data_IF_719333556727
#
_entry.id   IF_719333556727
#
_cell.length_a   1.000
_cell.length_b   1.000
_cell.length_c   1.000
_cell.angle_alpha   90.00
_cell.angle_beta   90.00
_cell.angle_gamma   90.00
#
_symmetry.space_group_name_H-M   'P 1'
#
loop_
_entity.id
_entity.type
_entity.pdbx_description
1 polymer ?
#
# COMPACT_ATOMS: atom_id res chain seq x y z
N UNK A 1 16.96 24.16 -48.67
CA UNK A 1 16.68 24.99 -47.68
C UNK A 1 15.65 24.53 -46.49
N UNK A 2 16.31 23.33 -45.83
CA UNK A 2 15.47 22.75 -44.69
C UNK A 2 15.69 23.34 -43.18
N UNK A 3 14.96 24.35 -43.05
CA UNK A 3 15.06 24.71 -41.58
C UNK A 3 14.79 23.93 -40.29
N UNK A 4 16.16 23.10 -39.61
CA UNK A 4 15.94 22.70 -38.77
C UNK A 4 15.64 23.93 -37.09
N UNK A 5 13.88 23.09 -36.91
CA UNK A 5 13.71 23.63 -35.49
C UNK A 5 14.34 22.86 -34.72
N UNK A 6 15.38 23.62 -34.16
CA UNK A 6 15.90 23.13 -32.63
C UNK A 6 14.50 23.74 -32.00
N UNK A 7 14.35 22.17 -31.31
CA UNK A 7 13.40 22.27 -30.00
C UNK A 7 14.23 22.78 -28.90
N UNK A 8 14.32 23.98 -28.36
CA UNK A 8 14.80 24.28 -27.45
C UNK A 8 13.97 24.08 -25.83
N UNK A 9 14.33 23.14 -25.30
CA UNK A 9 13.77 22.53 -24.09
C UNK A 9 14.23 23.68 -23.28
N UNK A 10 12.83 24.56 -22.43
CA UNK A 10 12.81 25.56 -21.85
C UNK A 10 13.28 24.85 -20.32
N UNK A 11 14.97 25.02 -20.04
CA UNK A 11 15.50 24.51 -18.54
C UNK A 11 14.57 25.91 -18.03
N UNK A 12 13.87 24.72 -16.71
CA UNK A 12 13.26 25.83 -15.56
C UNK A 12 13.87 26.87 -14.84
N UNK A 13 13.33 27.70 -15.00
CA UNK A 13 14.58 29.16 -13.76
C UNK A 13 14.85 28.53 -12.51
N UNK A 14 16.32 28.62 -11.90
CA UNK A 14 16.57 28.04 -10.65
C UNK A 14 16.13 28.94 -9.72
N UNK A 15 15.44 28.34 -8.76
CA UNK A 15 15.01 28.69 -7.59
C UNK A 15 15.91 28.83 -5.95
N UNK A 16 15.45 30.02 -5.09
CA UNK A 16 16.11 29.43 -3.73
C UNK A 16 14.82 28.46 -3.30
N UNK A 17 15.57 28.11 -2.42
CA UNK A 17 14.26 27.30 -1.49
C UNK A 17 12.99 27.82 -1.33
N UNK A 18 13.05 29.03 -0.63
CA UNK A 18 12.00 29.70 -0.10
C UNK A 18 10.48 29.17 -1.42
N UNK A 19 11.21 29.73 -2.74
CA UNK A 19 10.33 29.67 -3.88
C UNK A 19 10.52 28.27 -4.71
N UNK A 20 11.35 27.15 -4.36
CA UNK A 20 10.93 25.81 -4.80
C UNK A 20 10.22 25.18 -3.98
N UNK A 21 10.13 25.83 -2.87
CA UNK A 21 9.12 24.62 -1.53
C UNK A 21 7.64 25.36 -2.47
N UNK A 22 7.66 26.81 -2.02
CA UNK A 22 5.94 27.40 -2.98
C UNK A 22 5.64 26.87 -4.42
N UNK A 23 6.71 26.78 -4.65
CA UNK A 23 6.33 26.23 -6.08
C UNK A 23 5.54 24.50 -6.14
N UNK A 24 5.40 23.86 -4.96
CA UNK A 24 4.99 22.81 -5.27
C UNK A 24 3.18 23.04 -4.73
N UNK A 25 1.93 22.79 -5.56
CA UNK A 25 1.00 23.19 -5.98
C UNK A 25 0.09 22.08 -5.80
N UNK A 26 -1.47 22.63 -4.67
CA UNK A 26 -2.19 21.62 -5.02
C UNK A 26 -2.75 21.69 -6.37
N UNK A 27 -2.69 22.48 -7.66
CA UNK A 27 -3.20 22.23 -8.78
C UNK A 27 -2.45 20.65 -9.57
N UNK A 28 -1.15 20.89 -9.09
CA UNK A 28 -0.19 20.45 -10.27
C UNK A 28 -0.44 18.88 -9.12
N UNK A 29 -0.53 18.60 -8.13
CA UNK A 29 -0.59 17.25 -7.21
C UNK A 29 -2.15 16.78 -7.61
N UNK A 30 -3.35 17.78 -7.91
CA UNK A 30 -4.63 16.96 -7.75
C UNK A 30 -4.62 16.81 -9.58
N UNK A 31 -4.18 17.67 -10.55
CA UNK A 31 -4.24 16.85 -11.57
C UNK A 31 -3.65 16.01 -11.94
N UNK A 32 -2.67 15.69 -11.46
CA UNK A 32 -1.36 14.11 -11.49
C UNK A 32 -2.72 13.68 -11.05
N UNK A 33 -2.86 13.20 -9.89
CA UNK A 33 -4.06 11.86 -8.50
C UNK A 33 -4.88 12.20 -10.56
N UNK A 34 -5.83 12.84 -10.62
CA UNK A 34 -7.15 12.92 -11.81
C UNK A 34 -6.57 11.80 -12.95
N UNK A 35 -5.15 12.18 -13.40
CA UNK A 35 -4.57 11.27 -14.07
C UNK A 35 -4.21 9.40 -13.78
N UNK A 36 -3.87 9.82 -12.30
CA UNK A 36 -3.32 8.37 -12.50
C UNK A 36 -4.57 7.28 -12.02
N UNK A 37 -5.83 8.23 -11.49
CA UNK A 37 -6.91 7.13 -10.99
C UNK A 37 -7.79 6.98 -12.28
N UNK A 38 -7.46 7.41 -13.59
CA UNK A 38 -8.42 7.73 -14.67
C UNK A 38 -8.12 6.05 -14.84
N UNK A 39 -9.32 5.76 -16.12
CA UNK A 39 -9.18 4.72 -16.58
C UNK A 39 -7.94 4.19 -17.27
N UNK A 40 -7.06 5.30 -18.30
CA UNK A 40 -6.20 4.80 -18.64
C UNK A 40 -5.22 3.73 -18.33
N UNK A 41 -4.81 3.92 -17.25
CA UNK A 41 -3.88 3.03 -16.57
C UNK A 41 -4.46 1.89 -15.69
N UNK A 42 -6.04 1.66 -15.85
CA UNK A 42 -6.92 0.45 -16.03
C UNK A 42 -6.43 -0.16 -13.97
N UNK A 43 -6.48 1.11 -12.97
CA UNK A 43 -6.25 0.54 -11.38
C UNK A 43 -4.83 0.26 -10.94
N UNK A 44 -3.81 0.28 -11.75
CA UNK A 44 -2.31 0.41 -11.34
C UNK A 44 -2.01 -1.04 -11.30
N UNK A 45 -2.57 -1.86 -11.12
CA UNK A 45 -2.09 -3.44 -10.71
C UNK A 45 -0.90 -4.00 -11.30
N UNK A 46 -0.07 -3.84 -10.22
CA UNK A 46 1.35 -4.55 -10.98
C UNK A 46 1.94 -5.75 -11.70
N UNK A 47 2.57 -5.45 -12.59
CA UNK A 47 2.75 -6.27 -13.42
C UNK A 47 2.03 -6.57 -15.40
N UNK A 48 0.68 -5.47 -14.85
CA UNK A 48 -0.18 -5.20 -15.56
C UNK A 48 0.70 -4.43 -16.78
N UNK A 49 -0.13 -4.29 -17.85
CA UNK A 49 0.43 -3.04 -19.27
C UNK A 49 -0.36 -2.11 -18.63
N UNK A 50 -1.09 -1.48 -17.78
CA UNK A 50 -1.96 -0.96 -16.97
C UNK A 50 -0.74 0.37 -15.78
N UNK A 51 -0.17 -0.79 -15.25
CA UNK A 51 0.95 -0.47 -13.87
C UNK A 51 2.16 0.49 -14.89
N UNK A 52 2.66 -0.84 -16.17
CA UNK A 52 3.62 -0.10 -16.65
C UNK A 52 3.69 1.03 -17.91
N UNK A 53 2.20 1.47 -17.75
CA UNK A 53 1.78 2.63 -18.90
C UNK A 53 1.92 3.77 -17.64
N UNK A 54 1.37 3.64 -16.44
CA UNK A 54 1.43 4.69 -15.50
C UNK A 54 3.33 4.91 -15.23
N UNK A 55 4.17 3.87 -15.19
CA UNK A 55 5.24 3.78 -14.59
C UNK A 55 6.19 4.33 -15.77
N UNK A 56 6.11 4.73 -17.24
CA UNK A 56 6.45 4.99 -18.06
C UNK A 56 5.99 6.40 -18.10
N UNK A 57 4.58 6.42 -17.88
CA UNK A 57 4.29 8.26 -17.87
C UNK A 57 5.15 8.61 -16.88
N UNK A 58 5.36 8.58 -15.29
CA UNK A 58 6.16 9.17 -14.32
C UNK A 58 7.30 9.30 -14.41
N UNK A 59 7.91 8.15 -15.38
CA UNK A 59 8.98 8.41 -15.81
C UNK A 59 9.67 9.40 -16.80
N UNK A 60 8.64 9.57 -17.80
CA UNK A 60 8.46 10.85 -17.92
C UNK A 60 8.28 12.05 -17.56
N UNK A 61 7.30 12.50 -16.92
CA UNK A 61 7.41 13.36 -16.25
C UNK A 61 8.63 13.70 -15.09
N UNK A 62 9.31 12.91 -14.16
CA UNK A 62 10.57 13.04 -13.75
C UNK A 62 11.89 13.67 -14.41
N UNK A 63 11.89 13.07 -15.79
CA UNK A 63 12.56 13.15 -16.80
C UNK A 63 12.26 14.39 -17.19
N UNK A 64 11.21 15.14 -17.75
CA UNK A 64 10.67 16.48 -18.20
C UNK A 64 11.31 17.53 -17.16
N UNK A 65 11.47 17.14 -15.65
CA UNK A 65 11.52 17.80 -14.45
C UNK A 65 13.08 18.14 -14.49
N UNK A 66 13.95 17.32 -15.31
CA UNK A 66 14.85 17.58 -15.14
C UNK A 66 16.17 16.39 -14.29
N UNK A 67 15.45 16.07 -14.07
CA UNK A 67 16.23 14.83 -13.12
C UNK A 67 16.68 13.79 -13.53
N UNK A 68 17.62 12.93 -12.96
CA UNK A 68 18.15 12.06 -13.65
C UNK A 68 18.29 10.67 -13.71
N UNK A 69 18.23 9.91 -14.50
CA UNK A 69 18.35 8.39 -14.28
C UNK A 69 19.69 7.62 -13.34
N UNK A 70 19.47 6.30 -13.01
CA UNK A 70 20.54 6.08 -12.46
C UNK A 70 21.41 5.29 -14.01
N UNK A 71 22.70 5.13 -14.07
CA UNK A 71 23.04 4.19 -15.04
C UNK A 71 22.58 3.09 -14.93
N UNK A 72 22.85 2.20 -13.93
CA UNK A 72 22.23 1.16 -14.18
C UNK A 72 20.43 1.14 -14.77
N UNK A 73 19.73 2.20 -14.55
CA UNK A 73 18.31 2.29 -14.71
C UNK A 73 18.00 3.46 -16.20
N UNK A 74 18.57 3.27 -17.09
CA UNK A 74 18.84 4.30 -17.99
C UNK A 74 17.89 5.17 -18.28
N UNK A 75 16.20 4.14 -18.46
CA UNK A 75 15.05 4.05 -18.89
C UNK A 75 14.30 4.88 -17.46
N UNK A 76 14.70 4.81 -16.17
CA UNK A 76 14.07 5.29 -15.06
C UNK A 76 13.62 4.23 -14.62
N UNK A 77 13.18 2.74 -15.00
CA UNK A 77 12.66 1.41 -14.33
C UNK A 77 13.94 0.31 -14.35
N UNK A 78 13.67 0.49 -12.48
CA UNK A 78 14.28 -1.17 -12.00
C UNK A 78 13.24 -1.67 -11.62
N UNK A 79 13.38 -2.90 -12.43
CA UNK A 79 12.30 -3.93 -12.58
C UNK A 79 12.84 -5.01 -12.08
N UNK A 80 11.59 -5.90 -11.82
CA UNK A 80 11.44 -7.02 -10.88
C UNK A 80 10.51 -8.01 -11.16
N UNK A 81 10.52 -9.26 -11.65
CA UNK A 81 9.08 -10.27 -11.44
C UNK A 81 8.56 -10.33 -10.43
N UNK A 82 7.18 -10.26 -10.87
CA UNK A 82 5.58 -10.52 -9.96
C UNK A 82 5.06 -11.62 -10.57
N UNK A 83 4.49 -12.43 -9.85
CA UNK A 83 2.80 -13.26 -10.38
C UNK A 83 1.89 -12.04 -10.44
N UNK A 84 1.27 -12.08 -11.15
CA UNK A 84 -0.24 -11.04 -11.23
C UNK A 84 -1.02 -12.58 -11.59
N UNK A 85 -1.95 -12.40 -10.28
CA UNK A 85 -3.03 -12.71 -10.21
C UNK A 85 -4.37 -12.23 -10.63
N UNK A 86 -5.52 -12.82 -10.45
CA UNK A 86 -6.91 -12.29 -10.24
C UNK A 86 -7.98 -12.94 -10.53
N UNK A 87 -9.23 -12.80 -10.98
CA UNK A 87 -10.67 -13.38 -10.89
C UNK A 87 -11.40 -13.15 -11.70
N UNK A 88 -11.69 -14.00 -12.65
CA UNK A 88 -12.54 -13.79 -13.65
C UNK A 88 -14.50 -13.49 -13.63
N UNK A 89 -14.71 -14.48 -12.32
CA UNK A 89 -16.06 -14.16 -11.60
C UNK A 89 -16.11 -14.74 -10.33
N UNK A 90 -16.67 -14.17 -9.64
CA UNK A 90 -17.18 -14.95 -8.18
C UNK A 90 -18.77 -14.77 -7.84
N UNK A 91 -19.50 -15.43 -7.32
CA UNK A 91 -20.28 -15.37 -6.18
C UNK A 91 -20.43 -15.88 -5.08
N UNK A 92 -20.95 -15.15 -4.24
CA UNK A 92 -21.03 -15.62 -2.41
C UNK A 92 -22.84 -15.56 -2.06
N UNK A 93 -23.12 -16.75 -1.49
CA UNK A 93 -24.37 -16.53 -1.14
C UNK A 93 -24.40 -17.45 0.35
N UNK A 94 -24.91 -16.43 1.37
CA UNK A 94 -24.88 -17.26 2.82
C UNK A 94 -26.53 -17.62 2.76
N UNK A 95 -26.29 -19.17 3.16
CA UNK A 95 -27.58 -19.84 2.75
C UNK A 95 -28.43 -19.57 4.35
N UNK A 96 -29.27 -19.98 4.58
CA UNK A 96 -30.38 -20.18 5.20
C UNK A 96 -30.23 -20.82 6.09
N UNK A 97 -30.62 -19.90 7.87
CA UNK A 97 -30.15 -21.63 9.01
C UNK A 97 -31.24 -23.24 9.31
N UNK A 98 -32.44 -22.25 8.00
CA UNK A 98 -32.90 -24.00 8.17
C UNK A 98 -33.05 -23.86 6.49
N UNK A 99 -33.61 -25.18 5.81
CA UNK A 99 -33.89 -25.59 4.12
C UNK A 99 -34.53 -24.87 3.81
N UNK A 100 -35.66 -24.31 4.44
CA UNK A 100 -36.59 -23.73 3.95
C UNK A 100 -36.36 -22.00 3.76
N UNK A 101 -35.57 -21.36 4.01
CA UNK A 101 -35.37 -19.59 3.76
C UNK A 101 -34.59 -19.92 2.44
N UNK A 102 -35.08 -18.65 2.19
CA UNK A 102 -34.41 -18.29 1.09
C UNK A 102 -32.66 -17.72 1.48
N UNK A 103 -31.79 -17.90 0.63
CA UNK A 103 -30.54 -17.64 0.43
C UNK A 103 -30.13 -16.32 -0.07
N UNK A 104 -29.47 -15.64 1.29
CA UNK A 104 -29.17 -14.40 0.63
C UNK A 104 -28.23 -14.17 -0.45
N UNK A 105 -28.23 -13.75 -1.46
CA UNK A 105 -27.17 -13.23 -2.20
C UNK A 105 -26.21 -11.88 -1.80
N UNK A 106 -24.94 -11.93 -1.74
CA UNK A 106 -24.14 -10.88 -1.34
C UNK A 106 -23.83 -9.88 -2.31
N UNK A 107 -23.06 -8.78 -2.13
CA UNK A 107 -23.18 -8.19 -3.41
C UNK A 107 -21.25 -7.39 -3.46
N UNK A 108 -20.67 -7.43 -4.57
CA UNK A 108 -19.47 -6.56 -4.19
C UNK A 108 -19.22 -5.66 -3.87
N UNK A 109 -17.85 -5.51 -2.96
CA UNK A 109 -17.79 -4.39 -2.20
C UNK A 109 -18.49 -4.00 -1.04
N UNK A 110 -19.69 -4.17 -0.90
CA UNK A 110 -20.66 -3.90 0.33
C UNK A 110 -20.62 -5.32 1.35
N UNK A 111 -20.99 -6.51 0.77
CA UNK A 111 -21.15 -7.35 1.25
C UNK A 111 -19.75 -8.68 1.36
N UNK A 112 -18.92 -8.54 -0.18
CA UNK A 112 -17.71 -9.38 0.14
C UNK A 112 -17.17 -9.16 -1.06
N UNK A 113 -15.85 -9.52 -0.70
CA UNK A 113 -14.77 -9.31 -2.56
C UNK A 113 -14.03 -10.49 -2.56
N UNK A 114 -13.63 -10.88 -3.70
CA UNK A 114 -13.39 -12.57 -3.84
C UNK A 114 -11.31 -11.98 -3.72
N UNK A 115 -11.10 -12.64 -2.46
CA UNK A 115 -9.41 -11.90 -3.16
C UNK A 115 -8.96 -12.36 -4.78
N UNK A 116 -7.83 -11.57 -4.69
CA UNK A 116 -7.20 -11.20 -5.58
C UNK A 116 -6.25 -12.40 -6.35
N UNK A 117 -5.96 -13.33 -5.18
CA UNK A 117 -5.13 -14.46 -5.35
C UNK A 117 -6.04 -15.51 -4.69
N UNK A 118 -7.55 -15.31 -5.03
CA UNK A 118 -7.94 -16.68 -4.48
C UNK A 118 -7.75 -18.13 -5.98
N UNK A 119 -8.06 -19.00 -5.05
CA UNK A 119 -8.17 -20.11 -6.19
C UNK A 119 -9.26 -20.51 -6.60
N UNK A 120 -9.63 -20.87 -7.75
CA UNK A 120 -10.53 -21.25 -8.40
C UNK A 120 -11.20 -22.78 -7.71
N UNK A 121 -12.97 -22.80 -7.49
CA UNK A 121 -13.56 -23.55 -6.32
C UNK A 121 -14.93 -23.10 -6.52
N UNK A 122 -15.58 -24.08 -6.61
CA UNK A 122 -17.28 -23.94 -5.96
C UNK A 122 -17.56 -25.01 -4.51
N UNK A 123 -17.42 -23.79 -3.35
CA UNK A 123 -18.05 -24.95 -2.33
C UNK A 123 -19.27 -24.41 -1.50
N UNK A 124 -19.72 -25.26 -0.89
CA UNK A 124 -21.32 -25.21 -0.26
C UNK A 124 -20.76 -25.94 1.21
N UNK A 125 -20.30 -25.34 2.14
CA UNK A 125 -20.30 -26.01 3.74
C UNK A 125 -20.24 -24.87 4.49
N UNK A 126 -20.35 -25.45 5.29
CA UNK A 126 -20.62 -24.84 7.24
C UNK A 126 -19.18 -24.11 7.22
N UNK A 127 -19.25 -22.70 7.82
CA UNK A 127 -18.55 -21.83 8.24
C UNK A 127 -18.05 -22.23 9.78
N UNK A 128 -17.04 -22.31 9.94
CA UNK A 128 -16.06 -22.26 11.13
C UNK A 128 -15.32 -20.89 11.34
N UNK A 129 -15.52 -20.48 12.35
CA UNK A 129 -14.70 -19.21 13.25
C UNK A 129 -13.54 -19.92 13.44
N UNK A 130 -12.35 -19.10 13.02
CA UNK A 130 -10.58 -20.12 13.86
C UNK A 130 -9.75 -18.78 13.81
N UNK A 131 -10.60 -17.62 15.01
CA UNK A 131 -9.72 -16.50 15.21
C UNK A 131 -9.40 -15.80 14.28
N UNK A 132 -7.64 -15.75 14.63
CA UNK A 132 -6.51 -15.06 13.97
C UNK A 132 -6.17 -16.22 12.55
N UNK A 133 -6.59 -17.39 12.92
CA UNK A 133 -6.09 -18.29 11.78
C UNK A 133 -4.36 -18.59 11.91
N UNK A 134 -3.78 -18.54 12.96
CA UNK A 134 -2.42 -18.77 13.69
C UNK A 134 -2.18 -20.16 14.21
N UNK A 135 -1.15 -21.06 13.21
CA UNK A 135 -0.41 -22.43 13.47
C UNK A 135 0.61 -22.13 13.95
N UNK A 136 1.34 -22.18 15.48
CA UNK A 136 2.42 -21.55 15.30
C UNK A 136 2.66 -22.35 16.92
N UNK A 137 2.76 -23.65 16.96
CA UNK A 137 3.08 -24.56 18.40
C UNK A 137 4.01 -24.53 19.20
N UNK A 138 5.34 -24.05 18.64
CA UNK A 138 6.65 -23.36 19.15
C UNK A 138 6.48 -21.88 20.08
N UNK A 139 5.44 -21.79 19.74
CA UNK A 139 4.79 -20.07 19.78
C UNK A 139 3.94 -20.09 21.54
N UNK A 140 3.18 -21.71 21.35
CA UNK A 140 2.29 -21.89 21.94
C UNK A 140 1.19 -21.55 22.10
N UNK A 141 0.38 -21.25 20.55
CA UNK A 141 -0.61 -21.04 19.76
C UNK A 141 -0.70 -21.93 18.35
N UNK A 142 -1.98 -22.60 18.46
CA UNK A 142 -2.75 -22.91 17.64
C UNK A 142 -4.66 -23.13 17.32
N UNK A 143 -4.65 -21.86 16.43
CA UNK A 143 -6.14 -21.44 16.24
C UNK A 143 -7.24 -22.82 15.69
N UNK A 144 -6.73 -24.06 15.55
CA UNK A 144 -7.14 -24.78 14.37
C UNK A 144 -7.22 -26.39 16.08
N UNK A 145 -6.45 -25.92 16.87
CA UNK A 145 -6.38 -27.04 17.85
C UNK A 145 -7.96 -27.52 18.77
N UNK A 146 -8.34 -28.70 18.14
CA UNK A 146 -9.63 -29.43 18.71
C UNK A 146 -10.72 -28.80 17.78
N UNK A 147 -10.63 -28.58 16.46
CA UNK A 147 -11.97 -27.73 15.55
C UNK A 147 -11.49 -28.44 14.10
N UNK A 148 -12.68 -29.12 13.76
CA UNK A 148 -12.52 -29.77 12.28
C UNK A 148 -12.68 -28.80 11.33
N UNK A 149 -12.11 -28.55 10.75
CA UNK A 149 -12.21 -27.38 9.34
C UNK A 149 -12.22 -28.17 8.14
N UNK A 150 -12.11 -29.54 8.11
CA UNK A 150 -11.73 -30.28 6.79
C UNK A 150 -12.99 -30.49 6.07
N UNK A 151 -13.20 -29.93 4.78
CA UNK A 151 -14.13 -30.09 3.87
C UNK A 151 -15.12 -28.70 4.50
N UNK A 152 -14.73 -27.59 5.21
CA UNK A 152 -15.55 -26.33 5.78
C UNK A 152 -15.03 -25.47 4.94
N UNK A 153 -15.44 -24.25 5.22
CA UNK A 153 -15.33 -22.81 4.91
C UNK A 153 -14.54 -22.30 6.37
N UNK A 154 -13.47 -21.85 6.53
CA UNK A 154 -12.46 -20.92 7.72
C UNK A 154 -12.81 -19.83 7.39
N UNK A 155 -13.64 -19.27 8.46
CA UNK A 155 -13.54 -17.82 8.72
C UNK A 155 -12.47 -17.12 9.80
N UNK A 156 -11.75 -16.20 9.36
CA UNK A 156 -10.53 -15.82 10.28
C UNK A 156 -10.83 -14.20 10.72
N UNK A 157 -10.19 -13.53 11.40
CA UNK A 157 -10.25 -12.19 11.20
C UNK A 157 -8.24 -11.94 11.25
N UNK A 158 -8.43 -10.32 11.00
CA UNK A 158 -6.98 -9.76 11.17
C UNK A 158 -5.88 -9.73 12.26
N UNK A 159 -4.89 -9.30 12.87
CA UNK A 159 -4.50 -8.92 13.76
C UNK A 159 -3.74 -10.10 14.43
N UNK A 160 -2.80 -9.88 15.42
CA UNK A 160 -2.12 -10.68 16.33
C UNK A 160 -2.21 -10.42 17.54
N UNK A 161 -2.17 -11.51 18.39
CA UNK A 161 -2.12 -11.08 20.07
C UNK A 161 -0.57 -9.63 20.24
N UNK A 162 -1.37 -9.41 21.21
CA UNK A 162 -0.27 -8.02 21.67
C UNK A 162 0.03 -8.17 22.87
N UNK A 163 0.79 -9.28 23.30
CA UNK A 163 1.31 -10.13 24.17
C UNK A 163 3.38 -9.76 24.02
N UNK A 164 3.31 -9.34 23.36
CA UNK A 164 5.26 -8.19 23.06
C UNK A 164 5.93 -9.23 22.10
N UNK A 165 5.04 -10.49 22.00
CA UNK A 165 6.02 -11.59 20.62
C UNK A 165 5.75 -11.09 19.80
N UNK A 166 6.65 -11.67 18.46
CA UNK A 166 6.78 -11.23 17.36
C UNK A 166 5.73 -12.49 16.89
N UNK A 167 5.10 -11.94 16.31
CA UNK A 167 4.01 -12.66 15.20
C UNK A 167 4.03 -12.75 13.71
N UNK A 168 4.85 -11.94 13.65
CA UNK A 168 5.01 -11.34 11.69
C UNK A 168 5.08 -12.79 10.50
N UNK A 169 5.84 -13.47 10.92
CA UNK A 169 5.63 -14.56 10.38
C UNK A 169 4.54 -15.26 10.11
N UNK A 170 3.77 -15.22 11.23
CA UNK A 170 2.50 -15.83 11.36
C UNK A 170 1.47 -15.02 10.96
N UNK A 171 1.25 -13.98 11.11
CA UNK A 171 0.34 -13.30 10.84
C UNK A 171 -0.24 -12.76 9.58
N UNK A 172 0.67 -12.93 8.47
CA UNK A 172 0.09 -12.42 6.97
C UNK A 172 -0.80 -13.31 6.78
N UNK A 173 -1.27 -12.71 5.50
CA UNK A 173 -2.53 -13.26 4.43
C UNK A 173 -1.80 -15.16 4.31
N UNK A 174 -0.52 -14.72 3.54
CA UNK A 174 -0.24 -16.15 3.01
C UNK A 174 -0.08 -17.23 4.47
N UNK A 175 0.01 -16.89 5.06
CA UNK A 175 0.08 -17.53 5.99
C UNK A 175 -1.11 -18.13 6.46
N UNK A 176 -1.69 -17.13 6.78
CA UNK A 176 -3.07 -17.43 7.55
C UNK A 176 -3.80 -18.73 6.40
N UNK A 177 -4.10 -18.40 4.79
CA UNK A 177 -4.36 -19.04 3.67
C UNK A 177 -4.00 -20.41 3.84
N UNK A 178 -2.54 -20.40 3.70
CA UNK A 178 -1.65 -21.70 3.94
C UNK A 178 -1.92 -22.63 4.99
N UNK A 179 -2.06 -22.12 6.52
CA UNK A 179 -2.68 -22.66 7.54
C UNK A 179 -4.11 -23.45 7.24
N UNK A 180 -5.05 -22.77 6.59
CA UNK A 180 -6.38 -23.36 5.98
C UNK A 180 -6.12 -24.35 5.28
N UNK A 181 -5.42 -24.50 4.32
CA UNK A 181 -5.70 -25.57 3.61
C UNK A 181 -4.63 -26.56 4.17
N UNK A 182 -3.58 -26.50 4.59
CA UNK A 182 -2.99 -27.31 5.37
C UNK A 182 -3.95 -28.16 6.73
N UNK A 183 -4.88 -27.59 7.08
CA UNK A 183 -6.04 -27.89 7.70
C UNK A 183 -7.06 -28.99 7.19
N UNK A 184 -7.05 -28.64 5.79
CA UNK A 184 -8.00 -29.00 4.69
C UNK A 184 -9.39 -28.67 4.63
N UNK A 185 -9.35 -27.14 4.96
CA UNK A 185 -10.46 -26.12 5.02
C UNK A 185 -10.52 -26.21 2.64
N UNK A 186 -12.34 -25.86 2.49
CA UNK A 186 -12.64 -26.42 1.23
C UNK A 186 -12.80 -24.88 0.75
N UNK A 187 -12.65 -23.76 1.58
CA UNK A 187 -12.87 -22.49 1.51
C UNK A 187 -12.96 -21.58 2.61
N UNK A 188 -12.24 -19.83 2.27
CA UNK A 188 -11.49 -19.39 3.57
C UNK A 188 -12.61 -17.85 3.27
N UNK A 189 -12.89 -17.39 4.24
CA UNK A 189 -13.34 -15.92 4.32
C UNK A 189 -12.15 -15.13 5.48
N UNK A 190 -11.95 -13.85 4.87
CA UNK A 190 -11.16 -13.16 6.01
C UNK A 190 -11.83 -11.65 6.02
N UNK A 191 -12.31 -11.61 7.40
CA UNK A 191 -13.59 -10.88 7.85
C UNK A 191 -13.24 -9.72 8.54
N UNK A 192 -12.75 -8.84 7.06
CA UNK A 192 -12.22 -7.33 7.76
C UNK A 192 -13.16 -6.24 7.01
N UNK A 193 -13.13 -6.18 5.48
CA UNK A 193 -13.53 -5.34 4.49
C UNK A 193 -14.13 -6.08 3.54
N UNK A 194 -15.13 -5.40 2.30
CA UNK A 194 -15.22 -6.10 1.50
C UNK A 194 -14.48 -5.22 0.27
N UNK A 195 -13.42 -4.88 0.61
CA UNK A 195 -12.44 -4.58 -0.43
C UNK A 195 -11.82 -5.18 -1.20
N UNK A 196 -10.94 -4.87 -2.67
CA UNK A 196 -9.99 -5.44 -3.22
C UNK A 196 -8.73 -5.68 -2.78
N UNK A 197 -8.09 -7.30 -2.62
CA UNK A 197 -6.90 -7.74 -1.85
C UNK A 197 -6.36 -8.31 -2.67
N UNK A 198 -5.00 -7.52 -2.98
CA UNK A 198 -3.72 -8.41 -4.49
C UNK A 198 -2.42 -9.39 -3.31
N UNK A 199 -2.75 -9.03 -1.96
CA UNK A 199 -1.49 -8.90 -0.85
C UNK A 199 -1.69 -10.82 -0.53
N UNK A 200 -1.34 -11.56 -1.62
CA UNK A 200 -1.75 -12.96 -1.45
C UNK A 200 -0.69 -13.84 -1.85
N UNK A 201 -0.68 -15.32 -1.91
CA UNK A 201 0.13 -16.20 -2.61
C UNK A 201 -1.61 -17.15 -3.47
N UNK A 202 -1.99 -17.99 -4.71
CA UNK A 202 -2.71 -18.25 -5.30
C UNK A 202 -2.66 -19.67 -4.44
N UNK A 203 -3.26 -20.08 -4.12
CA UNK A 203 -3.61 -21.24 -3.68
C UNK A 203 -4.10 -22.04 -4.59
N UNK A 204 -4.08 -23.44 -5.47
CA UNK A 204 -5.21 -24.18 -5.82
C UNK A 204 -6.44 -24.35 -5.57
N UNK A 205 -7.27 -24.31 -6.24
CA UNK A 205 -8.56 -25.04 -5.63
C UNK A 205 -9.10 -24.81 -4.23
N UNK A 206 -8.97 -23.44 -3.82
CA UNK A 206 -9.15 -23.17 -2.85
C UNK A 206 -10.02 -21.76 -2.96
N UNK A 207 -11.23 -21.62 -2.89
CA UNK A 207 -11.96 -20.18 -3.00
C UNK A 207 -11.33 -19.38 -2.10
N UNK A 208 -11.35 -18.28 -1.88
CA UNK A 208 -11.19 -17.21 -0.69
C UNK A 208 -11.84 -15.79 -0.98
N UNK A 209 -12.35 -15.25 -0.27
CA UNK A 209 -13.03 -13.91 0.10
C UNK A 209 -12.83 -13.74 1.09
N UNK A 210 -12.45 -12.11 1.07
CA UNK A 210 -12.65 -10.79 2.01
C UNK A 210 -14.23 -10.77 2.46
N UNK A 211 -14.79 -10.62 3.89
CA UNK A 211 -16.16 -10.46 3.35
C UNK A 211 -16.26 -8.78 4.44
N UNK A 212 -17.45 -8.16 4.58
CA UNK A 212 -17.55 -7.32 5.45
C UNK A 212 -18.12 -7.68 6.89
N UNK A 213 -17.52 -6.87 7.72
CA UNK A 213 -18.05 -6.87 9.32
C UNK A 213 -19.23 -7.44 9.41
N UNK A 214 -20.08 -6.37 9.39
CA UNK A 214 -21.60 -6.94 8.92
C UNK A 214 -21.82 -8.43 8.73
N UNK A 215 -21.63 -9.24 7.66
CA UNK A 215 -21.78 -10.35 7.09
C UNK A 215 -20.93 -11.45 8.21
N UNK A 216 -19.70 -11.17 8.59
CA UNK A 216 -19.27 -11.68 9.52
C UNK A 216 -19.55 -12.09 11.02
N UNK A 217 -20.84 -10.72 11.11
CA UNK A 217 -21.47 -10.71 12.59
C UNK A 217 -22.91 -11.67 12.33
N UNK A 218 -22.60 -11.28 11.01
CA UNK A 218 -24.51 -12.50 10.23
C UNK A 218 -23.86 -13.89 10.54
N UNK A 219 -22.67 -14.10 10.03
CA UNK A 219 -21.97 -15.60 10.10
C UNK A 219 -21.94 -15.66 11.45
N UNK A 220 -21.78 -14.97 12.39
CA UNK A 220 -21.23 -15.56 13.75
C UNK A 220 -23.06 -15.68 14.26
N UNK A 221 -23.98 -15.04 14.00
CA UNK A 221 -25.47 -15.62 14.25
C UNK A 221 -25.92 -15.26 16.05
N UNK A 222 -24.91 -14.50 16.86
CA UNK A 222 -25.34 -13.97 17.87
C UNK A 222 -25.16 -12.61 18.15
N UNK A 223 -26.14 -12.20 18.53
CA UNK A 223 -26.13 -10.50 19.12
C UNK A 223 -25.40 -10.29 20.48
N UNK A 224 -24.98 -11.83 20.61
CA UNK A 224 -23.82 -11.20 22.00
C UNK A 224 -22.47 -11.60 21.64
N UNK A 225 -21.88 -11.78 20.68
CA UNK A 225 -20.58 -11.96 20.27
C UNK A 225 -20.53 -11.67 18.50
N UNK A 226 -19.91 -10.10 18.88
CA UNK A 226 -19.47 -9.50 17.03
C UNK A 226 -17.68 -9.91 17.43
N UNK A 227 -17.81 -9.44 16.06
CA UNK A 227 -16.55 -9.74 15.43
C UNK A 227 -15.28 -8.76 16.19
N UNK A 228 -15.72 -7.38 16.37
CA UNK A 228 -15.11 -6.68 17.60
C UNK A 228 -15.01 -7.33 19.16
N UNK A 229 -15.59 -8.05 19.71
CA UNK A 229 -15.33 -8.31 21.50
C UNK A 229 -14.63 -9.75 20.91
N UNK A 230 -14.81 -10.63 19.87
CA UNK A 230 -13.89 -11.44 19.74
C UNK A 230 -12.28 -10.87 19.08
N UNK A 231 -11.78 -10.07 18.53
CA UNK A 231 -10.99 -9.38 18.01
C UNK A 231 -10.20 -8.93 19.39
N UNK A 232 -11.20 -8.10 20.58
CA UNK A 232 -10.85 -7.66 21.68
C UNK A 232 -9.96 -9.05 22.56
N UNK A 233 -10.51 -9.95 22.42
CA UNK A 233 -10.24 -11.08 23.43
C UNK A 233 -8.83 -11.56 22.18
N UNK A 234 -8.69 -12.05 20.90
CA UNK A 234 -8.16 -12.41 20.42
C UNK A 234 -6.42 -11.87 20.58
N UNK A 235 -6.33 -10.43 20.67
CA UNK A 235 -5.82 -9.07 20.87
C UNK A 235 -4.85 -9.82 22.06
N UNK A 236 -5.59 -9.96 23.56
CA UNK A 236 -5.08 -10.41 24.57
C UNK A 236 -4.90 -11.74 24.30
N UNK A 237 -4.16 -12.39 23.85
CA UNK A 237 -4.17 -13.45 23.43
C UNK A 237 -4.84 -14.86 23.73
N UNK A 238 -6.30 -14.17 23.68
CA UNK A 238 -7.30 -15.59 24.07
C UNK A 238 -7.41 -16.54 22.70
N UNK A 239 -7.96 -17.46 22.53
CA UNK A 239 -8.19 -18.32 21.10
C UNK A 239 -9.79 -18.50 21.39
N UNK A 240 -10.35 -18.35 20.51
CA UNK A 240 -11.76 -18.97 20.14
C UNK A 240 -12.14 -19.39 18.25
N UNK A 241 -12.68 -21.03 18.80
CA UNK A 241 -12.28 -21.54 17.41
C UNK A 241 -13.88 -22.33 18.19
N UNK A 242 -14.75 -22.02 16.99
CA UNK A 242 -16.53 -22.70 16.86
C UNK A 242 -16.63 -22.86 15.68
N UNK A 243 -17.89 -24.11 15.65
CA UNK A 243 -18.83 -23.79 14.31
C UNK A 243 -19.94 -23.07 14.60
N UNK A 244 -20.19 -22.06 13.35
CA UNK A 244 -21.20 -20.88 13.47
C UNK A 244 -22.38 -21.31 13.38
N UNK A 245 -22.74 -22.85 13.19
CA UNK A 245 -24.51 -23.15 12.01
C UNK A 245 -24.34 -22.73 11.45
N UNK A 246 -23.45 -21.97 10.62
CA UNK A 246 -23.99 -21.21 9.24
C UNK A 246 -23.57 -21.79 7.84
N UNK A 247 -23.97 -21.63 6.80
CA UNK A 247 -23.55 -22.28 5.83
C UNK A 247 -23.35 -21.14 4.71
N UNK A 248 -22.47 -21.64 3.79
CA UNK A 248 -22.04 -20.45 2.66
C UNK A 248 -21.71 -21.12 1.29
N UNK A 249 -22.50 -20.58 0.22
CA UNK A 249 -22.34 -20.90 -1.15
C UNK A 249 -21.16 -20.05 -1.56
N UNK A 250 -19.61 -20.26 -1.81
CA UNK A 250 -18.53 -19.70 -2.51
C UNK A 250 -18.43 -19.80 -3.46
N UNK A 251 -18.10 -19.35 -4.73
CA UNK A 251 -17.89 -19.66 -5.99
C UNK A 251 -17.14 -19.10 -6.66
N UNK A 252 -15.83 -19.12 -7.19
CA UNK A 252 -14.45 -18.12 -7.75
C UNK A 252 -13.91 -18.93 -8.87
N UNK A 253 -13.96 -18.26 -9.81
CA UNK A 253 -13.47 -18.24 -11.06
C UNK A 253 -12.05 -17.89 -11.54
N UNK A 254 -10.89 -18.20 -10.72
CA UNK A 254 -9.63 -17.72 -10.52
C UNK A 254 -9.43 -17.35 -12.14
N UNK A 255 -8.44 -16.01 -12.58
CA UNK A 255 -7.68 -16.14 -13.59
C UNK A 255 -6.03 -16.77 -13.52
N UNK A 256 -5.73 -17.80 -14.23
CA UNK A 256 -4.48 -18.58 -14.22
C UNK A 256 -3.23 -17.50 -13.95
N UNK A 257 -2.69 -17.91 -12.69
CA UNK A 257 -1.30 -16.99 -12.59
C UNK A 257 -0.64 -16.93 -13.83
N UNK A 258 0.09 -15.68 -13.76
CA UNK A 258 1.00 -15.39 -14.76
C UNK A 258 2.43 -14.10 -14.34
N UNK A 259 3.72 -15.03 -15.32
CA UNK A 259 4.64 -14.58 -14.47
C UNK A 259 4.56 -12.63 -15.44
N UNK A 260 4.76 -11.55 -14.67
CA UNK A 260 4.99 -10.21 -15.31
C UNK A 260 6.25 -9.39 -14.59
N UNK A 261 6.07 -8.37 -15.23
CA UNK A 261 7.51 -7.09 -14.97
C UNK A 261 6.85 -6.31 -14.03
N UNK A 262 7.37 -6.04 -12.85
CA UNK A 262 7.19 -4.78 -12.07
C UNK A 262 8.13 -3.63 -12.19
N UNK A 263 8.01 -2.90 -11.57
CA UNK A 263 8.96 -2.19 -11.80
C UNK A 263 9.26 -0.85 -10.56
N UNK A 264 10.06 0.03 -10.20
CA UNK A 264 10.32 0.89 -9.34
C UNK A 264 10.72 2.10 -10.52
N UNK A 265 9.76 2.83 -9.94
CA UNK A 265 10.05 4.47 -11.21
C UNK A 265 11.45 4.70 -10.11
N UNK A 266 12.63 5.28 -10.62
CA UNK A 266 13.89 6.00 -9.72
C UNK A 266 13.77 7.29 -10.81
N UNK A 267 14.37 8.11 -10.19
CA UNK A 267 14.97 9.40 -10.34
C UNK A 267 15.94 10.10 -9.77
N UNK A 268 16.71 10.49 -9.79
CA UNK A 268 17.67 11.33 -8.67
C UNK A 268 18.37 13.06 -9.09
N UNK A 269 17.99 13.75 -8.02
CA UNK A 269 19.10 15.00 -8.14
C UNK A 269 20.42 14.72 -7.60
N UNK A 270 21.07 14.85 -8.03
CA UNK A 270 22.52 14.58 -7.45
C UNK A 270 22.85 16.16 -6.88
N UNK A 271 23.93 15.64 -5.82
CA UNK A 271 24.24 16.43 -4.57
C UNK A 271 25.26 17.48 -5.01
N UNK A 272 25.46 18.46 -4.47
CA UNK A 272 26.63 19.68 -4.91
C UNK A 272 28.00 19.39 -4.23
N UNK A 273 27.99 18.67 -3.19
CA UNK A 273 29.40 18.22 -2.59
C UNK A 273 29.89 17.03 -3.16
N UNK A 274 31.40 17.06 -3.94
CA UNK A 274 32.13 15.70 -3.69
C UNK A 274 32.34 15.12 -2.65
N UNK A 275 32.25 15.38 -1.54
CA UNK A 275 32.39 14.36 -0.32
C UNK A 275 31.27 13.63 -0.12
N UNK A 276 30.36 14.21 -0.40
CA UNK A 276 28.96 13.46 0.07
C UNK A 276 27.71 13.12 -0.79
N UNK A 277 28.23 13.27 -2.15
CA UNK A 277 27.22 13.33 -2.94
C UNK A 277 26.35 11.70 -3.57
N UNK A 278 27.71 10.99 -2.69
CA UNK A 278 26.98 9.31 -2.91
C UNK A 278 26.12 8.93 -1.58
N UNK A 279 25.94 10.17 -0.91
CA UNK A 279 24.74 9.65 0.34
C UNK A 279 23.70 10.53 -0.17
N UNK A 280 22.99 9.48 0.24
CA UNK A 280 21.49 10.10 -0.27
C UNK A 280 19.91 10.10 0.53
N UNK A 281 19.32 10.56 0.66
CA UNK A 281 17.84 10.65 0.76
C UNK A 281 16.81 10.07 0.28
N UNK A 282 15.85 9.28 0.37
CA UNK A 282 14.86 8.42 -0.49
C UNK A 282 13.37 9.13 -0.06
N UNK A 283 12.69 9.97 -1.42
CA UNK A 283 11.17 10.48 -0.90
C UNK A 283 10.59 9.56 -1.71
N UNK A 284 9.52 8.79 -1.11
CA UNK A 284 9.18 7.82 -2.42
C UNK A 284 7.37 7.44 -1.89
N UNK A 285 6.77 7.11 -3.05
CA UNK A 285 4.92 6.06 -2.57
C UNK A 285 4.90 5.19 -3.35
N UNK A 286 4.42 4.36 -3.23
CA UNK A 286 4.11 3.89 -4.24
C UNK A 286 2.78 3.62 -5.29
N UNK A 287 3.24 3.41 -6.55
CA UNK A 287 2.60 3.82 -7.44
C UNK A 287 1.46 3.12 -8.01
N UNK A 288 1.71 1.85 -7.71
CA UNK A 288 0.20 0.47 -7.79
C UNK A 288 -1.07 1.29 -7.06
N UNK A 289 -2.04 0.37 -7.50
CA UNK A 289 -2.96 -0.16 -6.53
C UNK A 289 -3.74 -1.99 -7.16
N UNK A 290 -4.89 -1.78 -7.13
CA UNK A 290 -5.56 -3.10 -6.89
C UNK A 290 -6.20 -3.22 -8.23
N UNK A 291 -6.43 -2.25 -9.29
CA UNK A 291 -6.43 -2.82 -11.10
C UNK A 291 -7.80 -2.67 -11.30
N UNK A 292 -8.81 -3.26 -12.10
CA UNK A 292 -9.82 -3.23 -13.10
C UNK A 292 -10.36 -4.40 -12.87
N UNK A 293 -11.29 -4.99 -11.53
CA UNK A 293 -11.70 -6.24 -11.72
C UNK A 293 -12.94 -5.87 -10.40
N UNK A 294 -14.25 -6.05 -10.14
CA UNK A 294 -14.81 -6.31 -11.67
C UNK A 294 -15.64 -4.69 -12.29
N UNK A 295 -14.50 -4.07 -11.56
CA UNK A 295 -14.97 -2.46 -11.91
C UNK A 295 -13.36 -1.96 -11.68
N UNK A 296 -13.31 -0.63 -12.68
CA UNK A 296 -12.17 -0.26 -12.12
C UNK A 296 -11.94 0.56 -11.10
N UNK A 297 -11.15 0.07 -9.77
CA UNK A 297 -9.77 0.37 -9.13
C UNK A 297 -9.45 1.60 -9.01
N UNK A 298 -9.94 3.15 -8.62
CA UNK A 298 -9.35 4.21 -9.10
C UNK A 298 -8.33 4.42 -8.13
N UNK A 299 -7.91 4.09 -7.19
CA UNK A 299 -6.63 4.51 -6.15
C UNK A 299 -6.41 5.84 -6.26
N UNK A 300 -7.35 6.87 -5.67
CA UNK A 300 -7.16 7.90 -5.90
C UNK A 300 -6.17 8.70 -4.69
N UNK A 301 -6.36 7.84 -3.41
CA UNK A 301 -5.78 8.49 -1.97
C UNK A 301 -5.01 7.23 -2.13
N UNK A 302 -5.44 6.00 -2.32
CA UNK A 302 -4.17 4.67 -2.32
C UNK A 302 -4.07 4.54 -3.83
N UNK A 303 -2.44 4.83 -4.41
CA UNK A 303 -1.87 5.90 -3.79
C UNK A 303 -1.50 6.88 -4.78
N UNK A 304 -2.42 7.11 -5.77
CA UNK A 304 -2.24 8.20 -6.53
C UNK A 304 -1.83 9.63 -6.17
N UNK A 305 -2.26 9.87 -4.58
CA UNK A 305 -2.16 11.24 -4.03
C UNK A 305 -0.66 11.17 -3.13
N UNK A 306 0.05 10.33 -2.84
CA UNK A 306 1.42 9.99 -2.56
C UNK A 306 2.43 10.04 -4.12
N UNK A 307 1.54 9.27 -4.97
CA UNK A 307 2.79 9.28 -6.16
C UNK A 307 2.76 10.96 -6.66
N UNK A 308 1.29 11.27 -7.03
CA UNK A 308 1.56 12.40 -7.01
C UNK A 308 2.02 14.18 -6.05
N UNK A 309 2.23 13.86 -4.96
CA UNK A 309 3.10 14.87 -3.97
C UNK A 309 4.52 14.45 -4.57
N UNK A 310 4.84 13.46 -4.35
CA UNK A 310 6.52 12.80 -4.76
C UNK A 310 6.61 13.66 -6.32
N UNK A 311 5.82 13.35 -7.57
CA UNK A 311 6.29 14.30 -8.12
C UNK A 311 5.92 16.08 -8.58
N UNK A 312 5.76 15.99 -7.63
CA UNK A 312 5.52 17.76 -7.22
C UNK A 312 6.96 17.70 -6.80
N UNK A 313 6.78 17.31 -5.30
CA UNK A 313 8.27 17.81 -4.20
C UNK A 313 9.87 17.36 -5.38
N UNK A 314 9.64 16.13 -6.51
CA UNK A 314 10.84 16.39 -7.55
C UNK A 314 10.80 16.91 -8.34
N UNK A 315 9.60 18.16 -9.02
CA UNK A 315 9.66 19.26 -9.93
C UNK A 315 9.74 20.00 -9.34
N UNK A 316 10.08 20.70 -8.02
CA UNK A 316 10.46 21.59 -7.46
C UNK A 316 11.75 21.50 -6.32
N UNK A 317 12.51 20.25 -6.34
CA UNK A 317 13.42 20.38 -5.95
C UNK A 317 14.28 20.14 -7.26
N UNK A 318 14.49 19.90 -8.33
CA UNK A 318 14.77 19.92 -9.56
C UNK A 318 15.18 21.48 -10.28
N UNK A 319 14.57 22.51 -9.89
CA UNK A 319 14.64 24.07 -9.55
C UNK A 319 15.92 24.19 -8.84
N UNK A 320 15.74 23.41 -7.68
CA UNK A 320 16.75 24.00 -6.26
C UNK A 320 17.83 24.37 -6.53
N UNK A 321 18.58 25.75 -6.62
CA UNK A 321 20.12 26.27 -6.73
C UNK A 321 20.05 27.19 -5.12
N UNK A 322 21.34 27.36 -4.83
CA UNK A 322 22.28 26.26 -4.80
C UNK A 322 21.52 24.71 -4.84
N UNK A 323 22.05 23.21 -5.42
CA UNK A 323 21.72 22.04 -4.80
C UNK A 323 22.20 21.73 -3.55
N UNK A 324 21.17 20.43 -2.62
CA UNK A 324 21.59 20.26 -1.80
C UNK A 324 23.17 19.05 -1.65
N UNK A 325 24.05 19.35 -0.43
CA UNK A 325 24.94 18.96 -0.47
C UNK A 325 24.94 17.28 -1.01
N UNK A 326 23.94 16.31 -0.43
CA UNK A 326 23.93 15.27 -0.51
C UNK A 326 22.94 15.25 -1.89
N UNK A 327 22.64 13.55 -2.42
CA UNK A 327 21.79 13.01 -3.16
C UNK A 327 20.67 13.28 -2.56
N UNK A 328 19.58 13.59 -3.86
CA UNK A 328 18.26 13.15 -3.60
C UNK A 328 17.22 12.20 -4.54
N UNK A 329 17.10 10.90 -3.74
CA UNK A 329 16.19 9.83 -4.67
C UNK A 329 14.82 9.44 -4.36
N UNK A 330 14.42 10.06 -5.87
CA UNK A 330 12.52 10.01 -5.82
C UNK A 330 12.50 8.64 -6.13
N UNK A 331 11.58 7.44 -5.67
CA UNK A 331 10.76 6.53 -5.70
C UNK A 331 9.09 6.61 -5.98
N UNK A 332 8.64 5.83 -6.99
CA UNK A 332 7.38 5.17 -7.18
C UNK A 332 7.88 3.73 -7.19
N UNK A 333 7.36 3.16 -5.83
CA UNK A 333 7.26 1.93 -6.08
C UNK A 333 6.35 0.97 -6.84
N UNK A 334 6.47 -0.30 -6.78
CA UNK A 334 5.18 -0.95 -7.47
C UNK A 334 4.90 -2.18 -6.84
N UNK A 335 4.16 -3.22 -6.46
CA UNK A 335 3.69 -4.49 -5.85
C UNK A 335 4.23 -3.76 -4.42
N UNK A 336 2.99 -2.44 -3.99
CA UNK A 336 3.06 -2.44 -2.31
C UNK A 336 1.58 -3.18 -1.99
N UNK A 337 1.17 -3.21 -2.89
CA UNK A 337 -0.39 -4.10 -2.96
C UNK A 337 -0.46 -5.67 -2.67
N UNK A 338 1.11 -5.85 -3.31
CA UNK A 338 1.20 -7.31 -3.28
C UNK A 338 2.10 -7.75 -2.54
N UNK A 339 2.08 -6.85 -1.26
CA UNK A 339 3.04 -7.23 -0.11
C UNK A 339 4.48 -6.14 -0.15
N UNK A 340 4.83 -5.03 -0.39
CA UNK A 340 5.87 -4.43 -0.58
C UNK A 340 6.94 -5.32 -1.59
N UNK A 341 6.51 -5.39 -2.75
CA UNK A 341 7.53 -5.71 -3.64
C UNK A 341 8.77 -5.52 -3.71
N UNK A 342 8.16 -4.19 -4.12
CA UNK A 342 9.22 -3.25 -5.07
C UNK A 342 10.38 -2.28 -4.19
N UNK A 343 9.65 -1.77 -2.77
CA UNK A 343 10.50 -1.53 -1.44
C UNK A 343 11.15 -2.37 -1.15
N UNK A 344 11.21 -3.77 -1.17
CA UNK A 344 12.00 -5.11 -0.89
C UNK A 344 13.07 -5.36 -1.32
N UNK A 345 12.54 -4.82 -2.80
CA UNK A 345 13.69 -5.09 -3.83
C UNK A 345 14.76 -4.07 -3.62
N UNK A 346 13.95 -2.68 -3.88
CA UNK A 346 14.66 -1.73 -3.75
C UNK A 346 16.12 -1.53 -2.88
N UNK A 347 15.56 -1.85 -1.87
CA UNK A 347 16.50 -2.10 -0.17
C UNK A 347 17.41 -3.44 -0.46
N UNK A 348 16.97 -4.58 -1.21
CA UNK A 348 17.99 -5.62 -1.86
C UNK A 348 18.85 -5.03 -2.89
N UNK A 349 18.34 -4.45 -3.44
CA UNK A 349 19.49 -3.94 -4.48
C UNK A 349 19.09 -2.12 -4.89
N UNK A 350 19.84 -1.66 -3.97
CA UNK A 350 19.97 -0.41 -3.78
C UNK A 350 20.98 0.01 -5.01
N UNK A 351 20.90 1.49 -5.25
CA UNK A 351 21.45 2.34 -6.33
C UNK A 351 22.83 1.91 -6.27
N UNK A 352 23.50 1.03 -7.42
CA UNK A 352 25.10 0.90 -7.34
C UNK A 352 25.90 2.12 -7.52
N UNK A 353 25.39 3.01 -7.67
CA UNK A 353 26.30 4.81 -8.62
C UNK A 353 26.11 5.24 -7.10
N UNK A 354 25.02 4.68 -5.85
CA UNK A 354 25.46 5.84 -4.37
C UNK A 354 25.76 4.62 -3.06
N UNK A 355 26.26 5.61 -2.34
CA UNK A 355 26.86 4.57 -1.27
C UNK A 355 26.29 4.47 -0.34
N UNK A 356 25.25 5.15 0.33
CA UNK A 356 24.60 4.82 1.54
C UNK A 356 23.41 6.10 1.44
N UNK A 357 22.18 5.04 2.01
CA UNK A 357 20.83 5.85 2.57
C UNK A 357 20.86 6.53 3.79
N UNK A 358 20.64 7.63 4.02
CA UNK A 358 21.01 8.22 5.13
C UNK A 358 19.29 8.26 6.10
N UNK A 359 18.07 7.70 5.07
CA UNK A 359 17.01 7.74 5.58
C UNK A 359 15.76 7.92 4.48
N UNK A 360 14.39 7.55 4.80
CA UNK A 360 13.53 7.80 3.84
C UNK A 360 12.65 8.49 4.01
N UNK A 361 11.85 8.87 3.73
CA UNK A 361 10.16 10.00 3.69
C UNK A 361 9.07 9.16 2.50
N UNK A 362 8.30 8.38 3.12
CA UNK A 362 7.61 7.68 2.60
C UNK A 362 6.25 8.57 2.36
N UNK A 363 5.53 8.49 1.66
CA UNK A 363 4.34 9.20 0.92
C UNK A 363 2.76 8.40 0.68
N UNK A 364 1.69 8.17 1.48
CA UNK A 364 0.90 7.08 1.41
C UNK A 364 -0.15 7.55 1.77
N UNK A 365 -1.17 7.47 0.90
CA UNK A 365 -2.58 7.78 1.23
C UNK A 365 -2.71 9.20 1.73
N UNK A 366 -1.92 10.78 1.31
CA UNK A 366 -1.96 11.64 2.41
C UNK A 366 -3.07 12.88 1.39
N UNK A 367 -3.92 12.42 0.94
CA UNK A 367 -4.88 12.41 -0.13
C UNK A 367 -6.02 13.39 0.93
N UNK A 368 -6.21 12.72 1.85
CA UNK A 368 -6.90 12.94 2.61
C UNK A 368 -7.03 13.32 3.93
N UNK A 369 -7.59 14.37 4.63
CA UNK A 369 -7.73 15.05 5.84
C UNK A 369 -7.04 16.55 5.85
N UNK A 370 -6.41 16.64 6.97
CA UNK A 370 -5.58 17.91 7.38
C UNK A 370 -4.35 17.66 8.02
N UNK A 371 -3.15 17.54 7.46
CA UNK A 371 -2.13 17.23 8.01
C UNK A 371 -1.49 15.90 8.04
N UNK A 372 -0.58 15.44 8.66
CA UNK A 372 -0.45 13.89 8.28
C UNK A 372 -0.08 13.22 9.65
N UNK A 373 -0.63 11.84 9.93
CA UNK A 373 0.11 10.58 10.88
C UNK A 373 1.13 10.22 10.44
N UNK A 374 2.15 10.09 11.19
CA UNK A 374 3.57 9.75 10.37
C UNK A 374 4.23 9.11 11.48
N UNK A 375 3.93 7.43 10.65
CA UNK A 375 3.88 6.44 10.92
C UNK A 375 5.38 6.35 11.44
N UNK A 376 6.19 5.47 12.29
CA UNK A 376 7.82 5.63 12.26
C UNK A 376 8.67 6.95 13.41
N UNK A 377 7.52 8.23 13.18
CA UNK A 377 7.68 9.27 13.61
C UNK A 377 8.34 9.15 15.56
N UNK A 378 7.66 8.11 16.20
CA UNK A 378 8.37 7.49 17.90
C UNK A 378 9.42 6.88 17.24
N UNK A 379 10.00 6.32 16.55
CA UNK A 379 10.89 5.09 16.48
C UNK A 379 12.24 5.86 15.82
N UNK A 380 11.95 6.90 14.87
CA UNK A 380 13.24 8.14 14.44
C UNK A 380 12.54 8.96 14.49
N UNK A 381 12.54 9.77 15.73
CA UNK A 381 12.44 11.05 16.05
C UNK A 381 12.93 12.10 15.50
N UNK A 382 14.07 11.91 15.06
CA UNK A 382 14.90 13.09 14.78
C UNK A 382 14.19 13.31 13.37
N UNK A 383 13.77 12.17 12.54
CA UNK A 383 13.28 12.87 11.22
C UNK A 383 11.73 13.14 11.33
N UNK A 384 11.27 12.82 12.44
CA UNK A 384 9.73 13.63 12.73
C UNK A 384 10.35 15.02 13.60
N UNK A 385 11.49 15.29 14.19
CA UNK A 385 11.46 17.02 14.27
C UNK A 385 11.84 17.25 13.00
N UNK A 386 12.48 16.87 12.41
CA UNK A 386 13.01 17.63 11.08
C UNK A 386 11.75 18.41 10.35
N UNK A 387 10.16 17.20 10.76
CA UNK A 387 8.92 17.20 9.61
C UNK A 387 8.59 18.65 10.38
N UNK A 388 8.51 18.65 11.49
CA UNK A 388 7.77 19.28 12.86
C UNK A 388 8.92 20.67 12.36
N UNK A 389 10.09 21.20 12.06
CA UNK A 389 10.84 22.11 12.00
C UNK A 389 10.15 22.89 10.42
N UNK A 390 10.07 21.87 9.28
CA UNK A 390 9.65 21.93 8.45
C UNK A 390 8.30 23.14 8.29
N UNK A 391 7.41 22.01 8.91
CA UNK A 391 6.17 22.59 9.57
C UNK A 391 6.04 24.37 10.31
N UNK A 392 7.06 24.26 11.11
CA UNK A 392 6.94 25.37 11.66
C UNK A 392 7.37 26.79 10.76
N UNK A 393 8.71 26.09 9.97
CA UNK A 393 9.23 27.42 8.96
C UNK A 393 8.35 27.88 8.37
N UNK A 394 7.47 26.93 7.78
CA UNK A 394 6.46 27.21 6.69
C UNK A 394 4.90 27.62 7.17
N UNK A 395 4.67 27.69 8.29
CA UNK A 395 3.91 28.26 8.95
C UNK A 395 2.19 27.82 8.79
N UNK A 396 2.52 26.25 8.46
CA UNK A 396 1.93 25.18 7.70
C UNK A 396 0.89 25.28 9.15
N UNK A 397 -0.85 25.06 8.74
CA UNK A 397 -1.65 25.42 9.40
C UNK A 397 -2.25 23.73 9.41
N UNK A 398 -0.90 22.55 9.57
CA UNK A 398 -1.46 21.46 9.75
C UNK A 398 -0.53 20.55 11.00
N UNK A 399 -1.73 19.75 11.00
CA UNK A 399 -1.32 18.56 12.15
C UNK A 399 -0.08 17.61 11.99
N UNK A 400 0.79 17.44 12.48
CA UNK A 400 1.78 16.26 12.37
C UNK A 400 1.53 15.55 13.72
N UNK A 401 1.57 14.02 13.72
CA UNK A 401 0.92 13.54 14.74
C UNK A 401 2.25 12.19 15.16
N UNK A 402 2.79 12.23 15.43
CA UNK A 402 3.87 10.53 15.48
C UNK A 402 3.38 9.82 16.32
N UNK A 403 3.38 8.67 15.36
CA UNK A 403 2.77 7.62 15.62
C UNK A 403 4.39 6.61 15.35
N UNK A 404 4.22 4.96 16.16
CA UNK A 404 4.67 3.87 16.30
C UNK A 404 4.32 3.30 14.97
N UNK A 405 5.43 2.66 14.04
CA UNK A 405 5.66 1.79 13.66
C UNK A 405 5.28 0.24 14.22
N UNK A 406 4.35 -0.32 14.78
CA UNK A 406 4.71 -1.43 15.34
C UNK A 406 4.17 -2.94 14.53
N UNK A 407 5.23 -3.73 14.57
CA UNK A 407 5.11 -4.98 14.00
C UNK A 407 5.34 -4.78 12.27
N UNK A 408 5.14 -5.26 11.50
CA UNK A 408 4.80 -5.06 9.78
C UNK A 408 4.57 -3.75 9.44
N UNK A 409 5.34 -3.14 9.30
CA UNK A 409 4.96 -1.88 9.04
C UNK A 409 4.38 -1.88 7.34
N UNK A 410 3.03 -1.65 7.29
CA UNK A 410 2.11 -1.74 6.46
C UNK A 410 2.37 -0.65 5.14
N UNK A 411 3.43 -0.26 4.49
CA UNK A 411 3.59 0.56 3.87
C UNK A 411 5.46 0.67 3.28
N UNK A 412 5.34 1.13 2.36
CA UNK A 412 7.26 0.84 1.41
C UNK A 412 8.22 1.53 2.88
N UNK A 413 8.00 2.10 3.12
CA UNK A 413 9.17 2.66 4.77
C UNK A 413 9.61 1.44 5.88
N UNK A 414 8.61 0.14 5.48
CA UNK A 414 8.77 -1.08 6.26
C UNK A 414 10.28 -1.93 6.12
N UNK A 415 10.29 -2.01 4.52
CA UNK A 415 11.83 -2.67 4.42
C UNK A 415 13.20 -1.75 4.76
N UNK A 416 12.96 -0.26 4.65
CA UNK A 416 13.87 0.21 5.52
C UNK A 416 13.98 0.08 6.71
N UNK A 417 12.73 0.22 7.27
CA UNK A 417 13.40 0.07 8.55
C UNK A 417 13.83 -1.32 8.86
N UNK A 418 13.01 -2.27 8.70
CA UNK A 418 13.61 -3.89 8.89
C UNK A 418 15.18 -4.03 8.43
N UNK A 419 16.16 -3.02 7.16
CA UNK A 419 17.61 -3.13 6.97
C UNK A 419 18.29 -2.27 7.63
N UNK A 420 17.47 -1.33 8.41
CA UNK A 420 18.02 -0.49 9.76
C UNK A 420 18.20 1.23 9.14
N UNK A 421 17.74 1.51 8.11
CA UNK A 421 17.82 2.65 7.79
C UNK A 421 16.45 3.43 8.10
N UNK A 422 16.59 4.49 8.53
CA UNK A 422 15.77 5.47 9.38
C UNK A 422 14.29 5.55 8.04
N UNK A 423 13.43 5.13 8.65
CA UNK A 423 12.65 6.00 7.77
C UNK A 423 10.40 6.18 8.28
N UNK A 424 10.58 6.60 7.87
CA UNK A 424 8.77 7.21 8.18
C UNK A 424 7.91 7.09 6.86
N UNK A 425 6.68 7.13 7.30
CA UNK A 425 5.64 7.34 6.67
C UNK A 425 4.45 8.29 6.97
N UNK A 426 4.21 9.18 5.95
CA UNK A 426 3.10 10.08 5.84
C UNK A 426 1.73 9.53 5.56
N UNK A 427 1.15 9.78 6.27
CA UNK A 427 -0.34 9.90 6.00
C UNK A 427 -1.67 10.12 6.53
N UNK A 428 -2.81 10.73 5.74
CA UNK A 428 -3.26 11.75 5.89
C UNK A 428 -3.89 11.70 7.04
N UNK A 429 -3.64 12.87 8.09
CA UNK A 429 -4.85 13.28 9.02
C UNK A 429 -6.03 12.94 9.02
N UNK A 430 -6.53 12.01 8.51
CA UNK A 430 -8.34 11.62 8.58
C UNK A 430 -8.99 10.99 9.79
N UNK A 431 -9.56 11.05 9.71
CA UNK A 431 -11.25 9.38 10.56
C UNK A 431 -11.28 9.06 9.79
N UNK A 432 -11.09 8.80 8.52
CA UNK A 432 -11.59 7.55 7.43
C UNK A 432 -10.77 8.04 5.83
N UNK A 433 -10.40 7.21 5.68
CA UNK A 433 -9.89 6.92 4.28
C UNK A 433 -10.90 6.07 3.79
N UNK A 434 -11.97 6.82 2.61
CA UNK A 434 -13.00 6.47 2.30
C UNK A 434 -12.86 5.74 1.06
N UNK A 435 -13.63 4.61 1.34
CA UNK A 435 -13.75 3.52 0.50
C UNK A 435 -12.08 2.76 -0.16
N UNK A 436 -11.05 3.06 0.77
CA UNK A 436 -9.72 2.32 0.50
C UNK A 436 -10.22 0.83 -0.43
N UNK A 437 -9.08 0.44 -1.46
CA UNK A 437 -9.52 -0.89 -2.29
C UNK A 437 -11.12 -0.88 -3.00
N UNK A 438 -11.35 -0.15 -3.27
CA UNK A 438 -12.84 0.11 -3.41
C UNK A 438 -13.47 0.92 -4.43
N UNK A 439 -14.41 0.94 -5.53
CA UNK A 439 -14.59 2.22 -6.37
C UNK A 439 -14.71 3.61 -5.79
N UNK A 440 -14.55 3.23 -4.62
CA UNK A 440 -14.83 4.86 -3.98
C UNK A 440 -13.93 5.51 -3.53
N UNK A 441 -12.83 4.66 -3.93
CA UNK A 441 -11.64 5.26 -3.88
C UNK A 441 -11.48 6.69 -4.89
N UNK A 442 -12.02 7.61 -5.25
CA UNK A 442 -11.92 8.56 -6.25
C UNK A 442 -12.12 9.65 -5.85
N UNK A 443 -11.09 10.58 -7.36
CA UNK A 443 -11.29 11.86 -6.94
C UNK A 443 -11.64 12.84 -5.91
N UNK A 444 -13.11 12.52 -5.87
CA UNK A 444 -14.19 13.69 -5.59
C UNK A 444 -13.60 13.78 -3.53
N UNK A 445 -12.73 12.34 -3.21
CA UNK A 445 -12.07 12.94 -1.53
C UNK A 445 -10.91 13.16 -1.53
N UNK A 446 -9.92 13.85 -2.64
CA UNK A 446 -9.06 14.15 -2.29
C UNK A 446 -9.06 15.60 -2.10
N UNK A 447 -8.07 15.90 -0.96
CA UNK A 447 -8.11 17.24 -0.54
C UNK A 447 -6.47 17.88 -0.65
N UNK A 448 -6.85 18.61 -2.02
CA UNK A 448 -4.84 19.31 -2.79
C UNK A 448 -4.28 20.18 -1.86
N UNK A 449 -4.80 20.85 -1.17
CA UNK A 449 -4.43 21.77 -0.12
C UNK A 449 -3.58 21.05 0.85
N UNK A 450 -4.10 19.45 1.56
CA UNK A 450 -3.48 18.48 2.03
C UNK A 450 -2.15 18.06 1.82
N UNK A 451 -2.27 17.92 0.43
CA UNK A 451 -0.97 17.56 -0.29
C UNK A 451 0.15 18.60 -0.37
N UNK A 452 -0.57 19.68 -1.25
CA UNK A 452 0.40 20.78 -0.99
C UNK A 452 1.48 21.47 0.21
N UNK A 453 0.49 21.34 1.35
CA UNK A 453 0.78 21.11 2.43
C UNK A 453 1.95 20.83 3.20
N UNK A 454 1.62 18.95 2.88
CA UNK A 454 2.73 17.61 3.15
C UNK A 454 3.54 17.84 2.31
N UNK A 455 3.53 18.21 0.70
CA UNK A 455 4.65 18.01 0.32
C UNK A 455 5.63 19.47 0.43
N UNK A 456 5.05 20.29 0.72
CA UNK A 456 6.06 21.22 1.10
C UNK A 456 7.01 21.33 2.59
N UNK A 457 5.96 20.76 3.68
CA UNK A 457 6.84 20.05 4.93
C UNK A 457 7.95 19.34 4.39
N UNK A 458 7.35 18.06 3.60
CA UNK A 458 8.82 17.19 3.06
C UNK A 458 9.67 17.85 2.41
N UNK A 459 9.18 18.71 1.31
CA UNK A 459 10.87 19.07 0.78
C UNK A 459 11.44 19.59 1.18
N UNK A 460 11.26 20.91 2.08
CA UNK A 460 11.80 21.39 3.17
C UNK A 460 12.92 20.19 4.04
N UNK A 461 11.86 19.63 5.13
CA UNK A 461 12.95 19.05 5.34
C UNK A 461 13.87 17.88 4.79
N UNK A 462 13.45 17.21 3.67
CA UNK A 462 14.15 16.55 2.98
C UNK A 462 15.90 17.35 2.75
N UNK A 463 15.56 18.78 2.01
CA UNK A 463 16.84 19.58 1.66
C UNK A 463 17.42 20.04 3.21
N UNK A 464 16.75 20.24 4.16
CA UNK A 464 17.42 20.59 5.46
C UNK A 464 18.32 19.38 6.15
N UNK A 465 18.01 18.32 6.02
CA UNK A 465 18.40 17.07 6.23
C UNK A 465 19.97 16.84 4.85
N UNK A 466 19.77 16.86 4.07
CA UNK A 466 20.26 16.73 2.57
C UNK A 466 21.89 17.55 3.19
N UNK A 467 21.91 18.62 3.62
CA UNK A 467 22.08 20.03 4.03
C UNK A 467 23.16 19.43 5.40
N UNK A 468 22.70 19.10 6.05
CA UNK A 468 23.44 18.57 7.10
C UNK A 468 24.37 18.05 7.46
N UNK A 469 25.92 18.68 8.06
CA UNK A 469 27.21 18.67 8.30
C UNK A 469 27.46 17.10 9.13
#
# INVERSE_FOLDING_TARGET
>A
MATACAAGGWAAKPLPLEMAVSSVTATGAYTTVERLSGPEFSGRLTGTPGYMAAARWMAGELKAAGLRALPEHPDYLQRFPVTVTGVESATMELLAADDKGEAKRLEYFMDFMPLLYSGTGDVTAEVVFVGLGITAPEMGRDDYAGTDVKGKVVMVVRGAPKDGRDWQAYNSHRARTANARAHGAAGYLFAESAGANPNGSPIPDLPMADISEAIGDTILASPKLTLEELHTVLEKGGVASFTTGRKVHLTVKATPPYEGTGANVIAVLPGSDPKVVGEYLVVGAHLDHCGNWPVLLPGADDNASGSATVLEIARAAARLQPRPRRSLVFVLFGGEEEGLLGSKFFVEHPPASLTRCLGAFNLDMEGVGSGAWVAGGKNFPELFKLLEQARDRREAGVRLIAGRSEGEARSDHGPFQAAGIPAVSLFGASESHHGTHTPEDSIWWIAPANMEAVGRIVLDAVIHAANDR
#
